data_IF_001784531198
#
_entry.id   IF_001784531198
#
_cell.length_a   1.000
_cell.length_b   1.000
_cell.length_c   1.000
_cell.angle_alpha   90.00
_cell.angle_beta   90.00
_cell.angle_gamma   90.00
#
_symmetry.space_group_name_H-M   'P 1'
#
loop_
_entity.id
_entity.type
_entity.pdbx_description
1 polymer ?
#
# COMPACT_ATOMS: atom_id res chain seq x y z
N UNK A 1 -27.92 -16.35 12.84
CA UNK A 1 -26.81 -16.87 13.15
C UNK A 1 -26.15 -15.67 13.62
N UNK A 2 -25.20 -16.05 15.04
CA UNK A 2 -24.74 -14.80 15.81
C UNK A 2 -23.23 -14.83 15.85
N UNK A 3 -22.61 -13.64 14.95
CA UNK A 3 -21.56 -13.50 14.98
C UNK A 3 -20.32 -13.35 16.21
N UNK A 4 -19.41 -14.85 16.38
CA UNK A 4 -18.82 -14.72 17.71
C UNK A 4 -17.68 -14.09 17.17
N UNK A 5 -16.59 -13.23 17.82
CA UNK A 5 -15.44 -12.98 17.81
C UNK A 5 -14.68 -13.90 18.93
N UNK A 6 -13.79 -13.99 17.93
CA UNK A 6 -12.62 -15.72 18.86
C UNK A 6 -11.40 -14.76 18.63
N UNK A 7 -10.56 -14.84 19.20
CA UNK A 7 -9.20 -14.17 19.17
C UNK A 7 -8.19 -15.48 18.63
N UNK A 8 -7.63 -14.43 17.61
CA UNK A 8 -7.24 -15.06 16.79
C UNK A 8 -5.44 -16.01 17.26
N UNK A 9 -5.74 -16.83 17.38
CA UNK A 9 -3.65 -17.59 17.57
C UNK A 9 -2.82 -17.95 17.08
N UNK A 10 -3.04 -17.84 15.96
CA UNK A 10 -1.79 -18.16 14.94
C UNK A 10 -2.53 -17.35 13.10
N UNK A 11 -1.26 -16.51 13.28
CA UNK A 11 -1.13 -15.64 11.89
C UNK A 11 -0.71 -17.24 11.05
N UNK A 12 -2.16 -16.82 10.25
CA UNK A 12 -2.60 -17.63 8.37
C UNK A 12 -1.41 -16.98 7.92
N UNK A 13 -0.37 -18.25 7.19
CA UNK A 13 0.88 -18.24 6.40
C UNK A 13 0.11 -17.58 5.06
N UNK A 14 -1.49 -18.14 4.68
CA UNK A 14 -1.30 -17.77 3.58
C UNK A 14 -1.67 -16.17 3.41
N UNK A 15 -2.47 -15.74 4.50
CA UNK A 15 -2.85 -14.44 4.59
C UNK A 15 -1.57 -13.09 4.98
N UNK A 16 -0.38 -13.93 5.17
CA UNK A 16 1.08 -13.19 5.28
C UNK A 16 1.31 -12.77 4.30
N UNK A 17 1.27 -13.21 2.80
CA UNK A 17 1.29 -13.61 1.57
C UNK A 17 0.22 -12.81 0.61
N UNK A 18 -0.99 -12.89 0.74
CA UNK A 18 -2.16 -12.54 0.22
C UNK A 18 -2.04 -11.09 0.49
N UNK A 19 -2.08 -10.76 1.98
CA UNK A 19 -2.34 -9.23 2.27
C UNK A 19 -1.55 -8.52 1.57
N UNK A 20 -0.11 -8.20 1.04
CA UNK A 20 0.32 -7.16 0.60
C UNK A 20 0.24 -7.45 -0.69
N UNK A 21 -0.18 -8.55 -1.66
CA UNK A 21 -0.36 -8.28 -3.31
C UNK A 21 -2.04 -7.79 -3.12
N UNK A 22 -2.70 -7.91 -2.03
CA UNK A 22 -4.38 -7.43 -2.15
C UNK A 22 -3.92 -6.18 -1.84
N UNK A 23 -3.17 -5.76 -1.06
CA UNK A 23 -3.13 -4.32 -0.41
C UNK A 23 -2.70 -3.35 -1.92
N UNK A 24 -1.83 -3.62 -3.10
CA UNK A 24 -1.35 -3.13 -4.02
C UNK A 24 -2.00 -2.99 -4.86
N UNK A 25 -2.91 -4.19 -5.30
CA UNK A 25 -4.05 -4.16 -6.23
C UNK A 25 -5.33 -3.01 -5.97
N UNK A 26 -5.79 -3.27 -4.92
CA UNK A 26 -6.76 -2.53 -4.52
C UNK A 26 -5.93 -1.17 -4.47
N UNK A 27 -4.97 -0.41 -4.31
CA UNK A 27 -3.97 0.53 -4.44
C UNK A 27 -3.94 1.18 -5.54
N UNK A 28 -3.73 0.40 -6.30
CA UNK A 28 -3.86 0.58 -8.15
C UNK A 28 -5.16 1.21 -8.83
N UNK A 29 -6.47 -0.31 -8.15
CA UNK A 29 -7.47 0.15 -8.68
C UNK A 29 -7.90 1.68 -7.88
N UNK A 30 -7.74 2.31 -7.12
CA UNK A 30 -8.08 2.90 -6.29
C UNK A 30 -7.43 4.27 -6.75
N UNK A 31 -6.08 4.17 -7.02
CA UNK A 31 -5.41 5.27 -8.07
C UNK A 31 -6.25 5.87 -9.34
N UNK A 32 -6.56 4.21 -10.37
CA UNK A 32 -7.36 4.54 -11.10
C UNK A 32 -8.29 5.35 -11.41
N UNK A 33 -9.15 4.40 -10.37
CA UNK A 33 -10.42 5.23 -9.83
C UNK A 33 -10.49 6.80 -9.84
N UNK A 34 -9.64 7.40 -9.07
CA UNK A 34 -9.31 8.56 -8.67
C UNK A 34 -8.82 9.55 -9.43
N UNK A 35 -8.08 9.08 -10.69
CA UNK A 35 -7.66 9.56 -11.73
C UNK A 35 -9.00 9.98 -12.76
N UNK A 36 -9.60 9.11 -12.97
CA UNK A 36 -10.28 8.95 -13.93
C UNK A 36 -11.92 9.92 -13.15
N UNK A 37 -11.93 10.00 -12.37
CA UNK A 37 -12.98 11.26 -11.88
C UNK A 37 -12.26 12.26 -11.73
N UNK A 38 -10.98 12.59 -11.85
CA UNK A 38 -10.76 13.89 -12.01
C UNK A 38 -10.52 14.46 -13.06
N UNK A 39 -10.72 13.66 -14.29
CA UNK A 39 -10.41 13.76 -15.78
C UNK A 39 -9.27 13.35 -16.01
N UNK A 40 -8.38 13.02 -15.53
CA UNK A 40 -7.08 12.47 -16.33
C UNK A 40 -6.56 11.15 -16.60
N UNK A 41 -5.81 11.09 -17.90
CA UNK A 41 -5.75 9.45 -17.96
C UNK A 41 -5.03 9.28 -17.21
N UNK A 42 -5.82 7.72 -17.39
CA UNK A 42 -5.25 7.04 -15.91
C UNK A 42 -3.67 6.22 -15.68
N UNK A 43 -3.35 5.82 -17.07
CA UNK A 43 -2.12 5.20 -17.39
C UNK A 43 -0.79 6.05 -17.29
N UNK A 44 -0.75 7.64 -18.07
CA UNK A 44 0.33 8.20 -17.73
C UNK A 44 0.33 8.55 -15.84
N UNK A 45 -0.88 9.67 -15.47
CA UNK A 45 -1.30 9.78 -14.42
C UNK A 45 -0.61 8.74 -13.11
N UNK A 46 -0.88 7.59 -13.09
CA UNK A 46 -0.62 6.10 -12.47
C UNK A 46 1.01 6.00 -13.07
N UNK A 47 1.57 5.62 -13.71
CA UNK A 47 2.66 6.22 -14.09
C UNK A 47 3.87 7.09 -13.25
N UNK A 48 3.00 8.77 -13.41
CA UNK A 48 4.00 9.75 -12.76
C UNK A 48 3.64 9.66 -11.50
N UNK A 49 2.31 8.89 -11.02
CA UNK A 49 2.59 9.15 -9.36
C UNK A 49 3.79 7.52 -8.88
N UNK A 50 3.56 6.45 -9.19
CA UNK A 50 4.23 5.17 -8.92
C UNK A 50 6.02 5.13 -9.55
N UNK A 51 5.96 5.58 -10.37
CA UNK A 51 7.19 4.90 -11.14
C UNK A 51 7.99 6.17 -11.01
N UNK A 52 8.10 7.10 -11.48
CA UNK A 52 8.20 8.78 -11.92
C UNK A 52 9.45 9.02 -10.94
N UNK A 53 8.76 8.80 -9.46
CA UNK A 53 9.37 8.67 -8.32
C UNK A 53 10.76 8.22 -7.54
N UNK A 54 10.50 6.74 -8.40
CA UNK A 54 11.56 5.48 -8.18
C UNK A 54 12.50 5.72 -9.10
N UNK A 55 12.68 6.64 -10.22
CA UNK A 55 13.27 6.67 -10.89
C UNK A 55 14.27 7.74 -10.73
N UNK A 56 14.40 8.84 -9.54
CA UNK A 56 14.79 9.75 -9.35
C UNK A 56 15.33 9.41 -7.83
N UNK A 57 16.52 10.14 -7.82
CA UNK A 57 17.44 9.72 -5.94
C UNK A 57 16.59 10.85 -5.07
N UNK A 58 16.09 12.16 -5.78
CA UNK A 58 15.57 13.20 -4.96
C UNK A 58 13.86 12.55 -4.54
N UNK A 59 13.24 11.82 -5.38
CA UNK A 59 12.06 11.23 -5.16
C UNK A 59 11.75 9.90 -4.46
N UNK A 60 12.92 9.35 -4.50
CA UNK A 60 13.49 8.10 -3.58
C UNK A 60 13.64 8.39 -2.02
N UNK A 61 14.36 9.62 -2.04
CA UNK A 61 14.53 10.04 -0.75
C UNK A 61 13.19 10.80 0.46
N UNK A 62 12.04 11.13 -0.66
CA UNK A 62 10.96 11.88 -0.09
C UNK A 62 9.75 10.59 -0.09
N UNK A 63 9.78 9.27 -0.85
CA UNK A 63 9.28 8.32 -0.39
C UNK A 63 9.96 7.89 0.77
N UNK A 64 11.29 7.56 1.23
CA UNK A 64 12.05 7.17 2.59
C UNK A 64 11.66 8.37 3.61
N UNK A 65 11.58 9.08 3.11
CA UNK A 65 11.10 10.15 4.56
C UNK A 65 9.36 9.69 5.03
N UNK A 66 8.85 9.66 4.10
CA UNK A 66 7.37 9.52 4.35
C UNK A 66 6.80 7.85 5.13
N UNK A 67 7.95 7.33 4.82
CA UNK A 67 7.92 5.33 4.84
C UNK A 67 8.21 5.23 6.74
N UNK A 68 9.54 5.77 6.76
CA UNK A 68 10.55 6.10 7.53
C UNK A 68 9.93 5.53 9.40
N UNK A 69 8.55 6.62 9.52
CA UNK A 69 7.84 6.19 10.68
C UNK A 69 6.89 5.19 10.36
N UNK A 70 6.41 4.75 9.48
CA UNK A 70 5.18 3.50 9.16
C UNK A 70 6.30 2.16 9.64
N UNK A 71 7.64 1.82 9.34
CA UNK A 71 8.34 1.25 9.14
C UNK A 71 8.51 0.85 10.74
N UNK A 72 8.63 1.91 11.18
CA UNK A 72 9.34 2.59 12.73
C UNK A 72 8.65 2.02 13.70
N UNK A 73 6.87 1.70 13.35
CA UNK A 73 5.88 1.74 14.23
C UNK A 73 5.24 0.25 13.96
N UNK A 74 6.03 -0.33 12.95
CA UNK A 74 5.64 -1.50 12.15
C UNK A 74 6.73 -2.49 12.83
N UNK A 75 8.03 -1.85 13.22
CA UNK A 75 9.10 -2.91 13.84
C UNK A 75 8.69 -2.83 15.11
N UNK A 76 7.97 -1.70 16.02
CA UNK A 76 8.04 -1.50 17.07
C UNK A 76 6.89 -2.93 17.71
N UNK A 77 5.38 -2.90 16.54
CA UNK A 77 4.58 -3.67 17.14
C UNK A 77 5.14 -5.15 17.01
N UNK A 78 6.53 -5.49 15.79
CA UNK A 78 6.43 -6.76 15.86
C UNK A 78 7.14 -7.59 16.92
N UNK A 79 8.09 -6.81 18.00
CA UNK A 79 8.24 -7.33 19.49
C UNK A 79 7.09 -7.94 20.41
#
# INVERSE_FOLDING_TARGET
>A
MRLKIEPRQEISRVLLYVTPVLAVVLTVLSGLILFVLMGYAPGPALYSFFISPLLSIYGLSEIMVKAAPLMLIGVGLAI
#
